data_IF_060315298004
#
_entry.id   IF_060315298004
#
_cell.length_a   1.000
_cell.length_b   1.000
_cell.length_c   1.000
_cell.angle_alpha   90.00
_cell.angle_beta   90.00
_cell.angle_gamma   90.00
#
_symmetry.space_group_name_H-M   'P 1'
#
loop_
_entity.id
_entity.type
_entity.pdbx_description
1 polymer ?
#
# COMPACT_ATOMS: atom_id res chain seq x y z
N UNK A 1 0.81 4.70 -15.72
CA UNK A 1 0.37 3.66 -14.33
C UNK A 1 -0.85 4.68 -12.99
N UNK A 2 -0.44 6.47 -13.46
CA UNK A 2 -2.03 7.04 -12.78
C UNK A 2 -3.04 7.45 -13.42
N UNK A 3 -3.21 6.59 -14.83
CA UNK A 3 -4.51 6.81 -15.60
C UNK A 3 -5.08 5.61 -15.99
N UNK A 4 -4.59 4.43 -14.69
CA UNK A 4 -5.51 3.36 -15.23
C UNK A 4 -6.87 3.01 -14.04
N UNK A 5 -7.54 3.35 -14.08
CA UNK A 5 -8.59 3.30 -13.01
C UNK A 5 -8.85 1.72 -12.35
N UNK A 6 -7.87 0.36 -12.72
CA UNK A 6 -7.69 -0.37 -12.32
C UNK A 6 -7.16 -0.26 -10.71
N UNK A 7 -6.17 1.12 -10.68
CA UNK A 7 -5.25 1.10 -9.62
C UNK A 7 -6.28 1.63 -8.40
N UNK A 8 -7.38 2.69 -8.56
CA UNK A 8 -8.45 2.65 -7.72
C UNK A 8 -8.55 2.00 -7.05
N UNK A 9 -9.52 0.97 -8.24
CA UNK A 9 -10.17 -0.91 -7.53
C UNK A 9 -8.80 -1.55 -6.59
N UNK A 10 -8.05 -1.25 -7.02
CA UNK A 10 -6.68 -2.27 -6.26
C UNK A 10 -6.39 -1.56 -4.69
N UNK A 11 -6.23 -0.47 -4.68
CA UNK A 11 -6.52 0.55 -3.46
C UNK A 11 -7.61 -0.20 -2.65
N UNK A 12 -9.02 -0.13 -3.09
CA UNK A 12 -9.69 0.14 -2.51
C UNK A 12 -9.96 -1.65 -2.00
N UNK A 13 -9.63 -2.50 -2.66
CA UNK A 13 -9.20 -3.81 -2.47
C UNK A 13 -8.00 -4.08 -1.72
N UNK A 14 -7.03 -3.66 -1.56
CA UNK A 14 -6.42 -3.40 -0.44
C UNK A 14 -6.68 -2.78 0.87
N UNK A 15 -6.92 -1.71 0.71
CA UNK A 15 -8.16 -1.44 1.75
C UNK A 15 -9.14 -2.34 2.81
N UNK A 16 -9.85 -3.32 2.18
CA UNK A 16 -10.75 -4.22 2.26
C UNK A 16 -10.15 -5.12 2.75
N UNK A 17 -9.29 -5.64 1.82
CA UNK A 17 -7.77 -6.39 2.80
C UNK A 17 -7.54 -7.23 4.06
N UNK A 18 -6.73 -5.52 4.02
CA UNK A 18 -6.61 -5.25 5.42
C UNK A 18 -6.74 -4.17 6.51
N UNK A 19 -8.47 -4.33 6.32
CA UNK A 19 -9.25 -3.30 7.21
C UNK A 19 -9.43 -4.09 8.73
N UNK A 20 -9.12 -5.24 8.92
CA UNK A 20 -9.40 -5.53 10.43
C UNK A 20 -7.98 -5.24 10.96
N UNK A 21 -6.68 -5.91 10.24
CA UNK A 21 -5.58 -5.72 10.97
C UNK A 21 -4.91 -4.46 11.05
N UNK A 22 -6.00 -3.22 10.30
CA UNK A 22 -5.34 -1.70 10.59
C UNK A 22 -6.40 -1.19 11.38
N UNK A 23 -7.31 -1.79 11.78
CA UNK A 23 -8.42 -1.43 13.10
C UNK A 23 -7.44 -2.32 14.30
N UNK A 24 -6.93 -3.55 14.27
CA UNK A 24 -6.39 -3.97 15.15
C UNK A 24 -4.97 -2.84 15.74
N UNK A 25 -4.57 -2.63 14.73
CA UNK A 25 -3.51 -1.52 15.00
C UNK A 25 -3.67 -0.32 15.81
N UNK A 26 -4.47 -0.06 15.17
CA UNK A 26 -5.55 1.25 15.40
C UNK A 26 -6.16 1.48 17.07
N UNK A 27 -6.07 -0.07 16.96
CA UNK A 27 -6.61 -0.30 19.07
C UNK A 27 -5.54 -0.42 19.72
N UNK A 28 -4.61 -1.07 19.32
CA UNK A 28 -3.44 -1.26 20.49
C UNK A 28 -3.05 0.38 20.29
N UNK A 29 -2.77 1.39 19.49
CA UNK A 29 -2.79 2.69 19.40
C UNK A 29 -3.32 3.51 20.68
N UNK A 30 -4.82 2.93 20.44
CA UNK A 30 -5.40 3.68 21.76
C UNK A 30 -5.66 3.52 22.87
N UNK A 31 -5.21 1.61 22.70
CA UNK A 31 -4.79 1.62 24.47
C UNK A 31 -3.54 1.70 24.92
N UNK A 32 -2.93 2.23 24.49
CA UNK A 32 -1.27 2.72 24.62
C UNK A 32 -1.53 4.28 25.06
N UNK A 33 -2.53 5.11 24.69
CA UNK A 33 -2.83 6.20 25.14
C UNK A 33 -3.44 6.02 26.17
N UNK A 34 -4.32 5.49 26.28
CA UNK A 34 -5.63 5.02 27.74
C UNK A 34 -4.42 5.03 28.48
N UNK A 35 -3.42 4.04 28.56
CA UNK A 35 -2.95 3.61 29.69
C UNK A 35 -1.74 4.40 29.79
N UNK A 36 -1.36 5.20 29.20
CA UNK A 36 -0.21 6.90 29.19
C UNK A 36 -1.02 7.81 29.81
N UNK A 37 -2.13 7.96 29.43
CA UNK A 37 -3.40 9.05 29.94
C UNK A 37 -3.91 8.59 31.53
N UNK A 38 -4.29 7.36 31.82
CA UNK A 38 -4.44 6.73 33.16
C UNK A 38 -2.76 6.69 33.81
N UNK A 39 -1.22 6.75 33.59
CA UNK A 39 -0.52 6.64 34.28
C UNK A 39 -0.50 7.73 34.91
N UNK A 40 -0.54 8.87 33.84
CA UNK A 40 -0.04 10.50 34.23
C UNK A 40 -1.15 11.16 35.24
N UNK A 41 -2.17 10.98 35.06
CA UNK A 41 -3.87 11.16 36.23
C UNK A 41 -3.54 10.33 37.35
N UNK A 42 -3.57 9.41 37.37
CA UNK A 42 -3.50 8.57 38.37
C UNK A 42 -2.46 7.75 39.24
N UNK A 43 -1.24 8.40 38.71
CA UNK A 43 0.25 7.68 38.79
C UNK A 43 0.74 8.17 40.13
N UNK A 44 0.32 9.26 40.59
CA UNK A 44 0.80 10.07 42.28
C UNK A 44 0.31 9.20 43.24
N UNK A 45 -1.27 8.15 42.39
CA UNK A 45 -2.24 7.45 43.61
C UNK A 45 -1.50 6.13 43.47
N UNK A 46 -0.81 5.78 42.89
CA UNK A 46 -0.83 4.26 42.18
C UNK A 46 0.57 4.06 43.62
N UNK A 47 0.51 2.53 43.91
CA UNK A 47 1.37 1.68 44.61
C UNK A 47 2.87 1.62 43.59
N UNK A 48 3.83 1.61 44.11
CA UNK A 48 4.87 1.48 43.13
C UNK A 48 4.68 -0.46 42.10
N UNK A 49 3.94 -0.88 42.70
CA UNK A 49 3.75 -2.21 42.18
C UNK A 49 2.69 -2.21 41.27
N UNK A 50 1.74 -1.45 41.14
CA UNK A 50 1.27 -1.13 40.19
C UNK A 50 1.44 0.10 39.29
N UNK A 51 2.16 0.63 39.41
CA UNK A 51 3.59 1.57 38.42
C UNK A 51 4.01 0.67 37.37
N UNK A 52 4.89 0.04 38.04
CA UNK A 52 5.44 -1.12 37.51
C UNK A 52 4.47 -2.26 36.55
N UNK A 53 3.45 -2.58 37.32
CA UNK A 53 2.19 -3.49 36.36
C UNK A 53 1.76 -2.38 35.32
N UNK A 54 1.16 -1.32 35.07
CA UNK A 54 1.10 -0.29 34.04
C UNK A 54 1.93 0.28 33.22
N UNK A 55 3.27 0.00 33.15
CA UNK A 55 4.39 0.48 32.70
C UNK A 55 4.68 -1.23 32.02
N UNK A 56 5.16 -2.34 32.26
CA UNK A 56 5.06 -3.68 32.07
C UNK A 56 4.05 -3.31 30.60
N UNK A 57 2.47 -3.06 30.75
CA UNK A 57 1.32 -3.23 30.02
C UNK A 57 1.11 -2.41 28.71
N UNK A 58 2.33 -1.30 29.24
CA UNK A 58 2.52 -0.02 28.29
C UNK A 58 3.48 -0.34 27.27
N UNK A 59 4.68 -1.21 27.65
CA UNK A 59 5.65 -1.79 26.83
C UNK A 59 5.15 -2.93 26.21
N UNK A 60 4.52 -3.86 26.62
CA UNK A 60 4.10 -5.17 25.82
C UNK A 60 2.94 -4.52 24.90
N UNK A 61 2.02 -3.60 24.64
CA UNK A 61 1.33 -2.80 23.98
C UNK A 61 2.49 -2.16 22.81
N UNK A 62 3.26 -1.46 23.29
CA UNK A 62 4.02 -0.74 22.37
C UNK A 62 5.13 -2.31 21.49
N UNK A 63 4.93 -2.92 22.17
CA UNK A 63 6.19 -4.14 21.27
C UNK A 63 5.16 -4.69 20.62
N UNK A 64 4.04 -4.47 20.86
CA UNK A 64 2.98 -5.80 19.95
C UNK A 64 2.62 -4.69 18.61
N UNK A 65 2.34 -3.19 19.11
CA UNK A 65 2.26 -2.02 18.12
C UNK A 65 3.49 -2.41 16.57
N UNK A 66 4.38 -2.25 17.29
CA UNK A 66 5.87 -1.95 16.39
C UNK A 66 6.01 -3.53 15.62
N UNK A 67 5.11 -4.77 16.26
CA UNK A 67 5.55 -5.89 15.29
C UNK A 67 4.15 -6.22 14.55
N UNK A 68 3.04 -5.88 14.58
CA UNK A 68 1.90 -5.84 14.49
C UNK A 68 2.13 -4.89 12.85
N UNK A 69 2.41 -3.27 13.01
CA UNK A 69 2.60 -2.44 12.32
C UNK A 69 3.45 -2.70 11.42
N UNK A 70 4.54 -3.03 11.38
CA UNK A 70 5.57 -3.59 10.69
C UNK A 70 5.20 -4.76 9.74
N UNK A 71 4.31 -5.53 10.26
CA UNK A 71 4.41 -6.80 9.65
C UNK A 71 2.57 -6.55 8.56
N UNK A 72 2.34 -5.67 9.17
CA UNK A 72 1.29 -4.97 7.72
C UNK A 72 1.63 -4.23 7.36
N UNK A 73 2.61 -3.03 7.04
CA UNK A 73 3.73 -2.82 6.38
C UNK A 73 3.56 -3.63 5.27
N UNK A 74 4.87 -4.53 5.57
CA UNK A 74 5.16 -5.34 4.74
C UNK A 74 4.20 -5.83 3.91
N UNK A 75 3.38 -6.96 4.33
CA UNK A 75 1.97 -7.48 3.41
C UNK A 75 1.32 -6.72 2.55
N UNK A 76 1.23 -5.36 3.46
CA UNK A 76 -0.11 -4.05 2.22
C UNK A 76 1.33 -4.34 0.80
N UNK A 77 2.90 -3.57 1.27
CA UNK A 77 3.67 -3.39 0.39
C UNK A 77 4.06 -4.67 -0.58
N UNK A 78 3.80 -5.93 -0.43
CA UNK A 78 4.04 -6.95 -1.09
C UNK A 78 2.88 -7.59 -1.89
N UNK A 79 1.87 -7.01 -1.35
CA UNK A 79 0.16 -7.24 -1.99
C UNK A 79 0.07 -5.94 -3.08
N UNK A 80 0.81 -4.71 -2.80
CA UNK A 80 0.90 -3.62 -3.72
C UNK A 80 1.74 -4.25 -5.13
N UNK A 81 2.89 -4.03 -4.66
CA UNK A 81 3.92 -5.56 -5.89
C UNK A 81 3.65 -6.51 -6.57
N UNK A 82 2.55 -7.12 -5.91
CA UNK A 82 2.12 -8.30 -6.73
C UNK A 82 1.20 -8.23 -7.57
N UNK A 83 0.29 -7.08 -7.27
CA UNK A 83 -0.89 -6.35 -7.95
C UNK A 83 0.08 -5.44 -9.24
N UNK A 84 1.00 -4.61 -8.95
CA UNK A 84 1.62 -3.51 -9.83
C UNK A 84 2.27 -4.98 -11.02
N UNK A 85 2.97 -5.61 -10.45
CA UNK A 85 3.51 -6.86 -11.62
C UNK A 85 2.37 -7.49 -12.35
N UNK A 86 1.21 -7.75 -12.06
CA UNK A 86 -0.09 -8.06 -13.12
C UNK A 86 -0.53 -7.54 -13.87
N UNK A 87 -0.49 -5.75 -13.14
CA UNK A 87 -0.46 -4.70 -14.24
C UNK A 87 0.36 -4.04 -15.44
N UNK A 88 1.31 -4.59 -14.47
CA UNK A 88 2.62 -4.38 -15.56
C UNK A 88 2.76 -5.68 -16.84
N UNK A 89 2.35 -7.30 -16.33
CA UNK A 89 1.93 -7.94 -17.24
C UNK A 89 1.06 -7.41 -18.19
N UNK A 90 0.19 -6.89 -18.25
CA UNK A 90 -0.91 -6.86 -18.75
C UNK A 90 -0.27 -5.88 -19.98
N UNK A 91 -0.14 -4.51 -19.65
CA UNK A 91 0.62 -3.62 -19.98
C UNK A 91 1.66 -3.84 -21.11
N UNK A 92 2.83 -4.85 -20.41
CA UNK A 92 3.61 -5.53 -21.90
C UNK A 92 3.13 -6.18 -22.73
N UNK A 93 2.05 -7.37 -22.32
CA UNK A 93 1.19 -7.23 -23.54
C UNK A 93 0.31 -6.73 -24.77
N UNK A 94 -0.38 -5.81 -23.89
CA UNK A 94 -0.95 -4.95 -24.78
C UNK A 94 0.34 -4.47 -25.90
N UNK A 95 1.42 -3.67 -25.42
CA UNK A 95 2.70 -2.89 -25.91
C UNK A 95 2.52 -4.08 -26.98
N UNK A 96 2.88 -5.38 -26.89
CA UNK A 96 3.31 -6.24 -27.96
C UNK A 96 2.59 -6.41 -28.82
N UNK A 97 1.19 -6.45 -28.39
CA UNK A 97 0.05 -6.51 -29.69
C UNK A 97 0.23 -5.26 -30.51
N UNK A 98 0.34 -4.01 -29.83
CA UNK A 98 0.31 -2.86 -30.59
C UNK A 98 1.40 -2.90 -31.50
N UNK A 99 2.72 -3.07 -30.92
CA UNK A 99 4.00 -3.91 -31.89
C UNK A 99 3.73 -4.42 -32.84
N UNK A 100 3.56 -5.53 -32.88
CA UNK A 100 2.95 -6.85 -33.85
C UNK A 100 1.77 -5.97 -34.56
N UNK A 101 0.93 -5.34 -34.02
CA UNK A 101 -0.23 -5.18 -35.22
C UNK A 101 -0.08 -4.27 -36.12
N UNK A 102 1.01 -2.63 -35.50
CA UNK A 102 1.17 -1.42 -36.27
C UNK A 102 2.65 -1.56 -36.51
N UNK A 103 3.31 -2.55 -36.62
CA UNK A 103 4.69 -3.22 -37.16
C UNK A 103 5.86 -1.99 -36.51
N UNK A 104 5.68 -1.62 -35.26
CA UNK A 104 6.94 -1.08 -34.36
C UNK A 104 7.91 -1.80 -33.99
N UNK A 105 9.27 -1.53 -34.09
CA UNK A 105 10.09 -2.09 -34.21
C UNK A 105 10.53 -2.32 -32.91
N UNK A 106 10.44 -0.38 -32.65
CA UNK A 106 11.27 -0.01 -30.78
C UNK A 106 10.06 0.19 -30.13
N UNK A 107 9.21 0.30 -29.10
CA UNK A 107 8.82 1.28 -27.84
C UNK A 107 9.58 1.32 -26.65
N UNK A 108 9.04 3.04 -26.87
CA UNK A 108 10.28 3.44 -25.67
C UNK A 108 9.67 3.87 -24.46
N UNK A 109 10.43 3.90 -23.02
CA UNK A 109 9.40 4.63 -22.31
C UNK A 109 9.45 5.88 -21.51
N UNK A 110 8.28 6.76 -21.61
CA UNK A 110 8.69 8.30 -21.85
C UNK A 110 9.87 8.84 -20.94
N UNK A 111 10.05 7.82 -19.44
CA UNK A 111 10.95 9.07 -19.32
C UNK A 111 12.24 8.62 -19.64
N UNK A 112 12.58 8.30 -20.70
CA UNK A 112 13.90 7.74 -21.38
C UNK A 112 14.01 9.03 -22.32
N UNK A 113 12.76 9.66 -22.65
CA UNK A 113 12.51 10.44 -23.94
C UNK A 113 13.09 11.88 -23.34
N UNK A 114 13.46 12.72 -24.36
CA UNK A 114 13.31 14.33 -24.11
C UNK A 114 12.63 15.23 -24.49
N UNK A 115 12.12 14.84 -25.85
CA UNK A 115 11.10 14.88 -26.76
C UNK A 115 10.16 14.10 -27.60
N UNK A 116 9.34 14.42 -27.45
CA UNK A 116 8.73 13.45 -28.65
C UNK A 116 7.50 14.10 -29.24
N UNK A 117 6.64 14.17 -30.54
CA UNK A 117 5.33 14.76 -30.85
C UNK A 117 4.10 13.80 -30.21
N UNK A 118 3.31 14.29 -29.78
CA UNK A 118 2.00 14.21 -29.48
C UNK A 118 1.82 12.35 -30.28
N UNK A 119 2.14 12.66 -31.64
CA UNK A 119 1.52 11.65 -32.78
C UNK A 119 2.41 10.05 -32.57
N UNK A 120 3.31 10.55 -31.57
CA UNK A 120 4.47 9.19 -31.19
C UNK A 120 3.50 8.65 -29.49
N UNK A 121 2.81 9.28 -28.97
CA UNK A 121 2.58 9.02 -27.61
C UNK A 121 1.25 7.94 -27.78
N UNK A 122 1.59 6.65 -27.54
CA UNK A 122 1.00 5.37 -27.59
C UNK A 122 0.14 5.20 -26.37
N UNK A 123 0.61 5.78 -25.74
CA UNK A 123 -0.26 5.90 -23.80
C UNK A 123 -1.70 5.43 -23.96
N UNK A 124 -2.09 6.25 -24.47
CA UNK A 124 -3.86 6.20 -24.66
C UNK A 124 -4.30 4.70 -25.89
N UNK A 125 -3.99 4.34 -26.52
CA UNK A 125 -3.69 3.12 -27.30
C UNK A 125 -3.40 1.68 -26.00
N UNK A 126 -2.33 1.77 -25.45
CA UNK A 126 -2.10 0.77 -24.09
C UNK A 126 -3.07 0.76 -23.12
N UNK A 127 -3.36 1.61 -22.69
CA UNK A 127 -4.63 1.92 -21.89
C UNK A 127 -6.11 1.54 -22.36
N UNK A 128 -6.15 2.19 -23.51
CA UNK A 128 -7.69 0.83 -24.20
C UNK A 128 -7.03 -0.19 -24.22
N UNK A 129 -6.08 -1.07 -24.67
CA UNK A 129 -5.64 -2.39 -25.27
C UNK A 129 -5.79 -3.43 -23.94
N UNK A 130 -5.38 -2.94 -22.86
CA UNK A 130 -5.66 -2.97 -21.16
C UNK A 130 -6.64 -2.99 -20.76
N UNK A 131 -7.46 -2.33 -20.57
CA UNK A 131 -8.51 -2.23 -20.67
C UNK A 131 -9.58 -3.40 -21.24
N UNK A 132 -9.03 -3.80 -22.44
CA UNK A 132 -9.85 -4.96 -23.03
C UNK A 132 -9.30 -6.42 -22.68
N UNK A 133 -8.02 -6.44 -22.02
CA UNK A 133 -7.95 -7.48 -21.74
C UNK A 133 -7.87 -8.20 -20.40
N UNK A 134 -8.89 -6.99 -19.88
CA UNK A 134 -9.33 -7.59 -17.97
C UNK A 134 -10.58 -8.46 -18.35
#
# INVERSE_FOLDING_TARGET
MKQLPQSAAMVQALNAEFKDETAEVAQIEKDIKYYQEKQKRDGALMSEKEKEELNQQIANLFQNYQTKGKALQQKIQMRQNEETNKILALVRQAVNNIAESEKFDVIVEQKAVVFAKPDADLTSKVVEQVSKLQ
#
